data_IF_909811876466
#
_entry.id   IF_909811876466
#
_cell.length_a   1.000
_cell.length_b   1.000
_cell.length_c   1.000
_cell.angle_alpha   90.00
_cell.angle_beta   90.00
_cell.angle_gamma   90.00
#
_symmetry.space_group_name_H-M   'P 1'
#
loop_
_entity.id
_entity.type
_entity.pdbx_description
1 polymer ?
#
# COMPACT_ATOMS: atom_id res chain seq x y z
N UNK A 1 -25.14 37.86 -4.29
CA UNK A 1 -24.27 37.40 -4.17
C UNK A 1 -23.02 36.63 -3.34
N UNK A 2 -24.06 36.79 -1.90
CA UNK A 2 -23.29 36.67 -0.31
C UNK A 2 -23.79 35.55 0.14
N UNK A 3 -23.86 34.17 -0.32
CA UNK A 3 -24.17 32.96 0.20
C UNK A 3 -23.35 31.70 -0.21
N UNK A 4 -23.16 31.66 -1.29
CA UNK A 4 -22.45 30.75 -2.19
C UNK A 4 -20.97 30.96 -1.65
N UNK A 5 -20.34 32.36 -1.72
CA UNK A 5 -19.25 32.57 -1.62
C UNK A 5 -18.48 32.21 0.09
N UNK A 6 -19.58 32.43 0.81
CA UNK A 6 -19.10 32.01 2.26
C UNK A 6 -19.39 30.54 2.66
N UNK A 7 -20.00 29.72 1.89
CA UNK A 7 -19.87 28.66 2.16
C UNK A 7 -18.51 27.98 1.35
N UNK A 8 -18.57 28.28 0.14
CA UNK A 8 -17.09 27.77 -0.19
C UNK A 8 -15.47 27.99 0.56
N UNK A 9 -15.83 29.66 0.96
CA UNK A 9 -14.38 29.96 1.71
C UNK A 9 -14.65 29.04 3.17
N UNK A 10 -15.33 28.56 3.84
CA UNK A 10 -15.94 27.89 5.24
C UNK A 10 -15.19 26.55 4.11
N UNK A 11 -15.52 26.03 3.37
CA UNK A 11 -15.54 24.92 3.24
C UNK A 11 -14.02 24.36 2.62
N UNK A 12 -13.03 25.67 2.26
CA UNK A 12 -11.97 25.73 2.06
C UNK A 12 -11.33 25.56 3.21
N UNK A 13 -11.49 27.28 4.19
CA UNK A 13 -11.10 27.02 5.73
C UNK A 13 -10.85 25.75 6.20
N UNK A 14 -11.52 24.59 6.11
CA UNK A 14 -12.11 23.12 7.07
C UNK A 14 -10.90 22.59 5.68
N UNK A 15 -10.73 22.39 4.83
CA UNK A 15 -10.33 21.40 3.89
C UNK A 15 -9.11 21.69 4.22
N UNK A 16 -8.37 22.84 4.49
CA UNK A 16 -6.69 23.23 4.61
C UNK A 16 -6.62 23.02 5.94
N UNK A 17 -7.48 22.87 7.04
CA UNK A 17 -7.26 22.35 8.44
C UNK A 17 -7.12 20.74 8.00
N UNK A 18 -7.61 20.54 7.14
CA UNK A 18 -7.53 18.43 7.02
C UNK A 18 -6.38 18.79 6.90
N UNK A 19 -5.87 19.00 5.59
CA UNK A 19 -4.50 18.72 5.08
C UNK A 19 -3.90 18.69 5.96
N UNK A 20 -3.50 19.63 6.68
CA UNK A 20 -2.47 20.06 8.08
C UNK A 20 -2.78 18.97 9.08
N UNK A 21 -3.64 18.00 9.21
CA UNK A 21 -3.89 16.68 9.83
C UNK A 21 -3.89 15.63 9.62
N UNK A 22 -3.62 15.11 8.15
CA UNK A 22 -3.45 13.93 7.97
C UNK A 22 -1.91 13.64 8.56
N UNK A 23 -2.30 12.21 8.76
CA UNK A 23 -0.93 11.55 9.56
C UNK A 23 -1.37 10.36 9.31
N UNK A 24 -0.01 9.15 10.02
CA UNK A 24 0.21 8.10 10.20
C UNK A 24 -1.55 7.33 10.84
N UNK A 25 -1.93 8.02 11.90
CA UNK A 25 -3.09 7.80 12.53
C UNK A 25 -4.28 7.76 11.72
N UNK A 26 -4.18 9.03 10.98
CA UNK A 26 -5.62 9.78 10.64
C UNK A 26 -6.08 9.36 9.01
N UNK A 27 -4.58 9.27 8.23
CA UNK A 27 -4.99 9.23 7.14
C UNK A 27 -6.08 7.87 6.66
N UNK A 28 -6.14 6.80 6.70
CA UNK A 28 -6.79 5.62 6.74
C UNK A 28 -8.20 5.94 7.15
N UNK A 29 -8.15 6.62 8.13
CA UNK A 29 -10.00 6.93 8.66
C UNK A 29 -10.16 7.95 7.62
N UNK A 30 -9.72 8.96 7.83
CA UNK A 30 -9.68 10.39 6.50
C UNK A 30 -9.81 9.59 5.21
N UNK A 31 -9.34 8.89 4.44
CA UNK A 31 -9.93 8.01 3.11
C UNK A 31 -11.22 7.14 3.22
N UNK A 32 -11.69 6.80 4.26
CA UNK A 32 -12.40 6.08 4.16
C UNK A 32 -13.49 6.64 4.20
N UNK A 33 -13.61 7.88 5.25
CA UNK A 33 -14.58 9.02 5.15
C UNK A 33 -15.08 10.09 3.95
N UNK A 34 -13.46 9.94 3.08
CA UNK A 34 -13.93 10.63 2.01
C UNK A 34 -14.46 9.98 1.11
N UNK A 35 -14.28 8.79 0.94
CA UNK A 35 -14.77 8.15 0.03
C UNK A 35 -16.14 7.97 0.50
N UNK A 36 -16.75 7.91 1.45
CA UNK A 36 -18.00 8.10 1.60
C UNK A 36 -18.80 8.95 1.44
N UNK A 37 -18.72 10.48 1.81
CA UNK A 37 -19.02 11.44 1.60
C UNK A 37 -18.67 12.39 0.29
N UNK A 38 -18.42 11.34 -0.64
CA UNK A 38 -17.05 11.74 -1.90
C UNK A 38 -16.72 13.29 -2.18
N UNK A 39 -15.82 13.54 -0.53
CA UNK A 39 -15.47 14.86 -0.56
C UNK A 39 -13.92 14.55 -1.30
N UNK A 40 -13.72 14.94 -2.32
CA UNK A 40 -12.52 14.51 -3.45
C UNK A 40 -11.51 15.07 -3.30
N UNK A 41 -11.41 16.32 -2.40
CA UNK A 41 -10.20 17.35 -2.45
C UNK A 41 -9.82 16.29 -0.88
N UNK A 42 -10.32 16.04 -0.19
CA UNK A 42 -9.52 15.10 0.97
C UNK A 42 -9.42 14.17 0.79
N UNK A 43 -9.64 12.89 0.35
CA UNK A 43 -9.69 11.82 -0.64
C UNK A 43 -8.27 12.08 -1.63
N UNK A 44 -7.98 13.44 -2.05
CA UNK A 44 -6.93 13.36 -2.93
C UNK A 44 -5.43 13.69 -2.28
N UNK A 45 -6.19 14.73 -1.05
CA UNK A 45 -4.88 14.63 -0.22
C UNK A 45 -4.21 13.42 0.55
N UNK A 46 -5.25 12.80 1.27
CA UNK A 46 -4.97 11.63 1.65
C UNK A 46 -3.91 10.53 0.80
N UNK A 47 -4.62 10.37 -0.58
CA UNK A 47 -3.50 9.75 -1.13
C UNK A 47 -2.11 10.65 -1.99
N UNK A 48 -2.27 11.90 -2.19
CA UNK A 48 -1.07 12.53 -2.23
C UNK A 48 0.27 11.86 -0.74
N UNK A 49 -0.98 12.15 0.34
CA UNK A 49 0.29 11.83 1.49
C UNK A 49 0.49 10.18 1.32
N UNK A 50 -0.14 9.11 1.11
CA UNK A 50 0.37 7.79 0.64
C UNK A 50 1.08 8.16 -0.27
N UNK A 51 1.13 8.60 -1.42
CA UNK A 51 2.35 8.76 -2.41
C UNK A 51 3.52 8.98 -1.55
N UNK A 52 3.65 10.12 -0.70
CA UNK A 52 4.86 10.47 0.07
C UNK A 52 5.09 9.55 1.59
N UNK A 53 4.56 9.17 1.88
CA UNK A 53 4.79 8.32 3.09
C UNK A 53 4.33 6.76 3.94
N UNK A 54 3.83 6.41 2.71
CA UNK A 54 3.63 5.03 3.02
C UNK A 54 4.72 4.19 3.27
N UNK A 55 6.02 4.63 2.66
CA UNK A 55 7.31 3.85 2.57
C UNK A 55 8.21 4.25 3.79
N UNK A 56 8.15 5.46 3.92
CA UNK A 56 8.93 6.80 4.79
C UNK A 56 8.21 6.88 6.55
N UNK A 57 6.41 6.50 6.75
CA UNK A 57 6.37 6.88 7.63
C UNK A 57 5.63 5.91 8.20
N UNK A 58 4.16 5.22 6.70
CA UNK A 58 3.36 4.41 7.49
C UNK A 58 3.84 2.78 7.79
N UNK A 59 4.85 2.34 6.82
CA UNK A 59 5.51 1.10 6.86
C UNK A 59 5.95 0.83 8.26
N UNK A 60 6.29 1.19 8.98
CA UNK A 60 6.79 1.34 10.65
C UNK A 60 5.71 1.61 11.46
N UNK A 61 4.70 1.81 11.47
CA UNK A 61 2.79 1.78 12.02
C UNK A 61 2.11 0.73 11.82
N UNK A 62 1.57 0.50 13.06
CA UNK A 62 0.53 -0.59 13.31
C UNK A 62 -0.56 -0.67 12.93
N UNK A 63 -0.88 0.72 11.90
CA UNK A 63 -2.25 1.30 11.36
C UNK A 63 -1.97 1.40 10.02
N UNK A 64 -0.88 0.65 9.44
CA UNK A 64 -0.66 0.18 7.68
C UNK A 64 -1.96 -0.93 7.90
N UNK A 65 -1.94 -1.91 8.87
CA UNK A 65 -2.91 -2.77 8.62
C UNK A 65 -4.38 -2.31 7.60
N UNK A 66 -4.73 -0.73 8.83
CA UNK A 66 -6.15 -0.23 8.38
C UNK A 66 -5.91 0.00 6.86
N UNK A 67 -5.03 -0.32 6.04
CA UNK A 67 -5.23 0.32 4.21
C UNK A 67 -5.81 -0.99 3.67
N UNK A 68 -7.36 -0.69 3.08
CA UNK A 68 -7.83 -1.40 2.62
C UNK A 68 -6.85 -1.62 0.79
N UNK A 69 -7.53 -3.10 0.06
CA UNK A 69 -6.44 -3.79 -0.50
C UNK A 69 -6.00 -2.74 -1.66
N UNK A 70 -7.27 -1.91 -2.47
CA UNK A 70 -7.08 -1.26 -3.33
C UNK A 70 -6.17 0.35 -3.48
N UNK A 71 -6.17 0.73 -1.74
CA UNK A 71 -4.74 1.74 -1.71
C UNK A 71 -3.56 1.64 -1.69
N UNK A 72 -2.94 0.50 -1.45
CA UNK A 72 -1.51 0.29 -2.04
C UNK A 72 -1.21 0.21 -2.96
N UNK A 73 -2.49 -0.98 -3.95
CA UNK A 73 -2.36 -0.92 -5.46
C UNK A 73 -1.97 0.82 -5.89
N UNK A 74 -3.28 1.44 -5.85
CA UNK A 74 -2.89 2.18 -6.32
C UNK A 74 -1.96 3.69 -5.96
N UNK A 75 -1.20 3.21 -4.74
CA UNK A 75 -0.24 3.81 -4.41
C UNK A 75 1.36 3.49 -4.95
N UNK A 76 1.37 1.94 -5.09
CA UNK A 76 2.60 1.66 -5.95
C UNK A 76 2.54 1.84 -7.63
N UNK A 77 1.11 1.87 -8.45
CA UNK A 77 0.84 2.24 -9.42
C UNK A 77 1.48 3.87 -9.97
N UNK A 78 1.28 4.86 -9.10
CA UNK A 78 1.44 5.95 -8.86
C UNK A 78 3.14 6.34 -9.42
N UNK A 79 3.46 7.26 -10.34
CA UNK A 79 4.75 7.95 -10.53
C UNK A 79 5.18 8.76 -9.38
N UNK A 80 4.15 9.02 -8.66
CA UNK A 80 4.84 10.36 -7.77
C UNK A 80 5.31 9.11 -6.28
N UNK A 81 5.24 8.01 -6.39
CA UNK A 81 5.28 7.02 -5.55
C UNK A 81 7.08 7.57 -4.63
N UNK A 82 7.15 8.29 -3.29
CA UNK A 82 8.45 8.68 -2.93
C UNK A 82 9.22 7.57 -1.88
N UNK A 83 9.97 6.81 -2.39
CA UNK A 83 11.24 6.08 -1.96
C UNK A 83 12.07 6.39 -2.54
N UNK A 84 13.11 5.70 -1.34
CA UNK A 84 15.06 5.82 -1.79
C UNK A 84 15.42 4.94 -2.65
N UNK A 85 14.51 3.42 -2.43
CA UNK A 85 14.95 2.55 -3.40
C UNK A 85 13.31 1.58 -3.34
N UNK A 86 13.52 0.65 -4.55
CA UNK A 86 12.34 -0.18 -4.65
C UNK A 86 12.41 -1.45 -3.55
N UNK A 87 13.06 -2.13 -2.88
CA UNK A 87 13.58 -2.74 -1.86
C UNK A 87 12.94 -1.93 -0.78
N UNK A 88 13.03 -0.92 -0.18
CA UNK A 88 12.13 -0.35 0.62
C UNK A 88 10.76 -0.40 0.11
N UNK A 89 10.12 -0.95 -0.92
CA UNK A 89 8.28 -0.47 -1.17
C UNK A 89 8.30 -2.07 -1.18
N UNK A 90 9.08 -2.81 -1.71
CA UNK A 90 8.62 -4.41 -1.23
C UNK A 90 8.51 -4.57 0.04
N UNK A 91 9.22 -4.09 0.75
CA UNK A 91 9.52 -4.42 2.38
C UNK A 91 8.29 -3.83 2.98
N UNK A 92 7.64 -2.31 2.63
CA UNK A 92 6.17 -1.91 3.33
C UNK A 92 5.71 -2.53 2.29
N UNK A 93 5.24 -3.61 1.37
CA UNK A 93 4.11 -4.24 1.29
C UNK A 93 4.13 -5.45 1.56
N UNK A 94 5.34 -5.86 2.21
CA UNK A 94 5.45 -7.34 3.05
C UNK A 94 5.02 -7.15 4.46
N UNK A 95 5.34 -5.55 4.67
CA UNK A 95 4.57 -5.40 6.05
C UNK A 95 3.07 -5.42 6.41
N UNK A 96 2.78 -4.50 5.02
CA UNK A 96 0.96 -4.56 5.01
C UNK A 96 0.67 -6.31 4.93
N UNK A 97 0.60 -7.11 3.74
CA UNK A 97 0.64 -8.16 3.15
C UNK A 97 0.72 -9.13 4.99
N UNK A 98 2.01 -9.21 5.46
CA UNK A 98 1.65 -9.90 7.17
C UNK A 98 0.64 -8.97 7.72
N UNK A 99 0.33 -8.06 8.17
CA UNK A 99 -0.40 -7.26 8.90
C UNK A 99 -2.09 -7.81 8.74
N UNK A 100 -2.12 -7.87 6.84
CA UNK A 100 -3.73 -8.38 6.71
C UNK A 100 -4.06 -9.61 6.84
N UNK A 101 -2.64 -10.65 6.57
CA UNK A 101 -3.16 -11.98 7.18
C UNK A 101 -3.13 -12.91 8.81
N UNK A 102 -2.60 -11.25 9.84
CA UNK A 102 -2.47 -11.32 11.03
C UNK A 102 -3.19 -10.08 11.52
N UNK A 103 -4.52 -10.17 11.35
CA UNK A 103 -5.35 -9.09 12.00
C UNK A 103 -5.21 -9.14 13.41
N UNK A 104 -5.28 -10.41 13.82
CA UNK A 104 -5.36 -9.82 15.64
C UNK A 104 -4.16 -9.45 16.33
N UNK A 105 -2.30 -9.09 15.48
CA UNK A 105 -1.93 -8.45 15.92
C UNK A 105 -2.05 -7.13 16.47
N UNK A 106 -1.41 -6.96 17.88
CA UNK A 106 -1.15 -5.21 18.45
C UNK A 106 0.06 -4.32 18.11
N UNK A 107 1.02 -5.50 17.97
CA UNK A 107 2.48 -4.58 17.58
C UNK A 107 2.91 -5.26 16.36
N UNK A 108 3.80 -4.05 15.67
CA UNK A 108 4.40 -4.40 14.27
C UNK A 108 5.63 -4.88 15.02
N UNK A 109 5.85 -6.24 14.07
CA UNK A 109 6.47 -7.05 14.08
C UNK A 109 8.58 -6.22 13.32
N UNK A 110 9.29 -6.75 13.66
CA UNK A 110 10.54 -6.23 13.02
C UNK A 110 10.55 -6.43 11.46
N UNK A 111 11.11 -5.22 10.47
CA UNK A 111 11.52 -5.52 9.13
C UNK A 111 11.92 -7.06 8.70
N UNK A 112 13.20 -7.07 9.54
CA UNK A 112 14.04 -8.39 9.02
C UNK A 112 13.26 -9.60 9.52
N UNK A 113 12.16 -9.98 9.97
CA UNK A 113 11.46 -11.16 10.80
C UNK A 113 10.68 -11.01 9.42
N UNK A 114 9.96 -10.45 9.38
CA UNK A 114 8.78 -10.15 8.12
C UNK A 114 9.78 -10.89 6.73
N UNK A 115 10.88 -10.34 6.18
CA UNK A 115 11.38 -10.60 5.09
C UNK A 115 11.76 -11.57 4.95
N UNK A 116 12.75 -12.37 6.64
CA UNK A 116 13.25 -13.75 6.62
C UNK A 116 11.99 -14.91 5.88
N UNK A 117 10.46 -14.33 7.00
CA UNK A 117 9.62 -15.29 6.74
C UNK A 117 9.01 -15.19 5.19
N UNK A 118 9.18 -14.55 4.72
CA UNK A 118 8.17 -14.50 3.40
C UNK A 118 9.83 -14.52 2.43
N UNK A 119 10.88 -14.51 2.22
CA UNK A 119 11.86 -14.59 1.46
C UNK A 119 11.34 -16.12 1.13
N UNK A 120 11.20 -17.11 2.17
CA UNK A 120 11.20 -18.77 2.03
C UNK A 120 9.95 -19.12 1.36
N UNK A 121 8.66 -18.86 1.67
CA UNK A 121 7.08 -18.78 1.32
C UNK A 121 6.56 -18.07 0.34
N UNK A 122 6.94 -16.47 -0.24
CA UNK A 122 6.40 -16.25 -0.71
C UNK A 122 6.02 -16.57 -1.95
N UNK A 123 6.40 -17.33 -2.76
CA UNK A 123 5.90 -17.83 -3.95
C UNK A 123 4.89 -18.80 -4.43
N UNK A 124 5.38 -19.74 -3.10
CA UNK A 124 4.27 -21.16 -2.38
C UNK A 124 2.98 -20.27 -1.76
N UNK A 125 3.00 -19.14 -1.00
CA UNK A 125 1.55 -18.41 -1.02
C UNK A 125 0.90 -17.48 -2.03
N UNK A 126 1.33 -17.21 -2.86
CA UNK A 126 1.46 -16.95 -3.95
C UNK A 126 0.40 -17.42 -4.65
N UNK A 127 0.66 -19.04 -5.11
CA UNK A 127 -0.33 -19.72 -5.66
C UNK A 127 -1.51 -20.73 -4.95
N UNK A 128 -1.47 -20.09 -3.76
CA UNK A 128 -2.80 -21.01 -3.17
C UNK A 128 -3.71 -19.90 -3.08
N UNK A 129 -5.07 -20.49 -3.55
CA UNK A 129 -6.19 -19.51 -3.82
C UNK A 129 -6.86 -18.33 -2.68
N UNK A 130 -5.61 -18.09 -1.44
CA UNK A 130 -5.94 -16.73 -0.49
C UNK A 130 -5.08 -15.83 -1.23
N UNK A 131 -3.55 -16.23 -1.40
CA UNK A 131 -2.30 -15.22 -1.96
C UNK A 131 -2.85 -14.86 -3.27
N UNK A 132 -3.70 -15.71 -4.09
CA UNK A 132 -3.65 -15.12 -5.85
C UNK A 132 -4.27 -13.86 -6.04
N UNK A 133 -5.48 -12.97 -4.76
CA UNK A 133 -5.84 -11.53 -4.51
C UNK A 133 -5.06 -11.01 -4.67
N UNK A 134 -3.32 -10.94 -3.97
CA UNK A 134 -2.49 -10.03 -3.69
C UNK A 134 -1.39 -10.10 -4.96
N UNK A 135 -1.51 -10.91 -6.38
CA UNK A 135 -0.35 -11.18 -7.04
C UNK A 135 -0.12 -9.86 -7.77
N UNK A 136 -1.53 -8.75 -8.04
CA UNK A 136 -1.21 -7.89 -8.51
C UNK A 136 -0.89 -6.95 -7.95
N UNK A 137 -0.15 -6.58 -6.61
CA UNK A 137 0.10 -5.80 -6.09
C UNK A 137 1.75 -6.08 -6.22
N UNK A 138 2.00 -7.41 -5.98
CA UNK A 138 3.46 -7.91 -6.43
C UNK A 138 4.19 -7.41 -7.60
N UNK A 139 3.05 -7.41 -8.53
CA UNK A 139 3.03 -6.96 -10.12
C UNK A 139 3.01 -5.88 -10.18
N UNK A 140 2.64 -4.61 -9.41
CA UNK A 140 2.72 -3.02 -9.61
C UNK A 140 4.22 -2.41 -8.98
N UNK A 141 5.15 -3.25 -8.06
CA UNK A 141 6.20 -3.32 -7.96
C UNK A 141 7.16 -3.22 -8.81
N UNK A 142 7.82 -1.61 -8.98
CA UNK A 142 8.88 -1.78 -9.83
C UNK A 142 10.49 -2.61 -10.00
N UNK A 143 10.44 -3.76 -9.51
CA UNK A 143 11.31 -4.50 -9.67
C UNK A 143 12.87 -4.34 -10.20
N UNK A 144 12.81 -3.22 -11.24
CA UNK A 144 14.10 -2.93 -11.70
C UNK A 144 15.09 -2.40 -10.66
N UNK A 145 16.23 -3.35 -10.28
CA UNK A 145 16.97 -3.22 -9.00
C UNK A 145 17.48 -3.89 -7.85
N UNK A 146 16.48 -4.63 -7.86
CA UNK A 146 16.46 -6.12 -6.75
C UNK A 146 16.97 -6.88 -7.44
N UNK A 147 18.81 -6.87 -7.02
CA UNK A 147 19.19 -8.21 -7.43
C UNK A 147 19.68 -9.35 -6.48
N UNK A 148 18.48 -9.64 -5.49
CA UNK A 148 18.79 -10.63 -4.62
C UNK A 148 18.03 -11.88 -5.20
N UNK A 149 18.63 -13.44 -5.40
CA UNK A 149 18.55 -13.96 -6.22
C UNK A 149 16.86 -14.81 -5.45
N UNK A 150 16.56 -14.48 -4.48
CA UNK A 150 15.28 -15.22 -3.69
C UNK A 150 14.30 -14.05 -4.40
N UNK A 151 14.15 -13.13 -5.14
CA UNK A 151 13.24 -12.43 -5.30
C UNK A 151 12.91 -12.15 -6.69
N UNK A 152 13.85 -12.77 -7.70
CA UNK A 152 13.88 -12.51 -9.12
C UNK A 152 12.75 -14.16 -9.31
N UNK A 153 12.89 -15.14 -8.85
CA UNK A 153 12.50 -16.33 -9.24
C UNK A 153 10.78 -16.30 -8.52
N UNK A 154 10.41 -15.69 -7.39
CA UNK A 154 9.31 -15.47 -7.31
C UNK A 154 8.60 -14.44 -8.22
N UNK A 155 8.93 -13.76 -8.60
CA UNK A 155 8.00 -12.38 -9.87
C UNK A 155 8.82 -12.04 -11.15
N UNK A 156 9.69 -13.08 -11.90
CA UNK A 156 9.94 -13.00 -12.89
C UNK A 156 8.89 -14.78 -13.63
N UNK A 157 8.46 -15.14 -12.68
CA UNK A 157 7.49 -16.32 -13.65
C UNK A 157 6.40 -15.95 -14.34
N UNK A 158 6.44 -16.10 -15.45
CA UNK A 158 4.65 -15.53 -16.17
C UNK A 158 3.57 -16.17 -15.88
N UNK A 159 2.76 -15.59 -14.86
CA UNK A 159 1.62 -16.21 -14.65
C UNK A 159 0.32 -17.12 -14.85
N UNK A 160 0.88 -17.01 -16.42
CA UNK A 160 0.06 -17.98 -17.40
C UNK A 160 1.31 -19.13 -17.90
N UNK A 161 2.30 -19.46 -17.28
CA UNK A 161 3.04 -20.43 -17.15
C UNK A 161 2.57 -21.84 -16.57
N UNK A 162 1.76 -21.79 -15.46
CA UNK A 162 1.79 -22.82 -14.54
C UNK A 162 0.56 -23.58 -14.58
N UNK A 163 0.04 -23.80 -16.24
CA UNK A 163 -0.97 -24.76 -16.40
C UNK A 163 -0.21 -25.53 -17.37
N UNK A 164 0.80 -25.63 -17.96
CA UNK A 164 1.94 -26.22 -18.47
C UNK A 164 3.01 -26.64 -18.18
N UNK A 165 2.98 -27.20 -16.95
CA UNK A 165 3.93 -28.61 -17.13
C UNK A 165 4.04 -30.12 -16.77
N UNK A 166 3.10 -30.48 -17.84
CA UNK A 166 3.42 -31.67 -18.18
C UNK A 166 3.64 -31.69 -19.92
N UNK A 167 5.13 -32.18 -20.11
CA UNK A 167 6.01 -32.32 -20.87
C UNK A 167 6.18 -30.38 -21.34
N UNK A 168 7.96 -30.37 -21.23
CA UNK A 168 8.97 -30.84 -21.92
C UNK A 168 10.03 -30.93 -20.43
#
# INVERSE_FOLDING_TARGET
ISTTSNLVFTLAGVLKRYEANISSLTVCSFHRVSCKFKATVLLRACECWLELFLVTKLSFHIKLRDLPFDLPLKTLLSPRLFTSNEYEVLRAVLCWLYLQLNPLRQTLTAHSTIITLFSKETAVFLEQPQGQKYITIFQALRMHGITESAWTLILTAPIHCRGIFVFI
#
